data_IF_706849021775
#
_entry.id   IF_706849021775
#
_cell.length_a   1.000
_cell.length_b   1.000
_cell.length_c   1.000
_cell.angle_alpha   90.00
_cell.angle_beta   90.00
_cell.angle_gamma   90.00
#
_symmetry.space_group_name_H-M   'P 1'
#
loop_
_entity.id
_entity.type
_entity.pdbx_description
1 polymer ?
#
# COMPACT_ATOMS: atom_id res chain seq x y z
N UNK A 1 -2.27 21.84 26.65
CA UNK A 1 -0.91 20.52 26.50
C UNK A 1 -1.09 19.22 26.86
N UNK A 2 -0.74 18.45 25.74
CA UNK A 2 -1.24 17.17 25.91
C UNK A 2 -0.10 15.91 26.67
N UNK A 3 1.37 16.89 26.13
CA UNK A 3 2.20 16.12 26.83
C UNK A 3 3.56 17.20 27.54
N UNK A 4 3.60 16.76 28.80
CA UNK A 4 4.76 17.86 30.11
C UNK A 4 4.41 16.99 31.43
N UNK A 5 5.22 17.64 32.08
CA UNK A 5 5.07 17.42 33.38
C UNK A 5 3.57 17.21 34.14
N UNK A 6 2.98 18.25 33.61
CA UNK A 6 1.17 18.29 34.01
C UNK A 6 0.46 18.25 32.60
N UNK A 7 -0.62 17.56 32.06
CA UNK A 7 -1.24 17.54 31.02
C UNK A 7 -2.33 18.71 31.25
N UNK A 8 -3.02 19.58 30.26
CA UNK A 8 -3.98 20.29 30.56
C UNK A 8 -4.10 21.65 29.60
N UNK A 9 -5.17 22.59 29.65
CA UNK A 9 -5.47 23.68 29.18
C UNK A 9 -4.94 24.84 30.03
N UNK A 10 -3.89 25.68 29.69
CA UNK A 10 -3.63 26.60 30.36
C UNK A 10 -3.68 28.03 29.60
N UNK A 11 -3.90 29.33 30.31
CA UNK A 11 -4.52 30.47 29.51
C UNK A 11 -3.12 30.96 29.48
N UNK A 12 -2.18 31.02 29.51
CA UNK A 12 -0.66 31.67 29.43
C UNK A 12 0.47 30.80 29.22
N UNK A 13 1.03 31.42 28.15
CA UNK A 13 2.04 30.61 27.78
C UNK A 13 2.96 30.84 29.13
N UNK A 14 3.07 31.31 30.16
CA UNK A 14 4.20 31.11 30.92
C UNK A 14 3.17 29.96 32.21
N UNK A 15 2.58 29.64 32.23
CA UNK A 15 2.32 28.46 33.01
C UNK A 15 2.76 27.38 32.41
N UNK A 16 1.52 27.32 30.98
CA UNK A 16 2.49 26.14 29.73
C UNK A 16 4.28 25.87 30.04
N UNK A 17 4.87 26.69 29.65
CA UNK A 17 5.94 27.21 29.54
C UNK A 17 6.61 26.07 30.71
N UNK A 18 6.40 26.60 32.37
CA UNK A 18 6.46 25.58 33.23
C UNK A 18 6.34 24.25 33.35
N UNK A 19 5.46 23.62 32.65
CA UNK A 19 5.52 22.25 32.01
C UNK A 19 5.81 21.19 31.19
N UNK A 20 6.53 21.94 30.42
CA UNK A 20 7.38 21.34 29.41
C UNK A 20 8.39 21.57 29.25
N UNK A 21 8.96 22.99 29.97
CA UNK A 21 10.61 23.23 30.23
C UNK A 21 11.45 21.59 31.00
N UNK A 22 12.19 21.27 30.44
CA UNK A 22 12.77 20.18 30.61
C UNK A 22 12.22 18.84 30.89
N UNK A 23 11.14 18.99 29.93
CA UNK A 23 10.72 17.61 29.91
C UNK A 23 10.44 16.42 28.32
N UNK A 24 11.34 15.76 28.16
CA UNK A 24 11.55 15.38 26.54
C UNK A 24 10.08 14.87 26.19
N UNK A 25 10.10 15.30 24.59
CA UNK A 25 9.06 14.84 23.73
C UNK A 25 7.47 16.60 24.39
N UNK A 26 7.58 17.31 24.99
CA UNK A 26 6.45 17.76 25.43
C UNK A 26 6.13 18.03 24.34
N UNK A 27 4.64 17.74 24.16
CA UNK A 27 3.52 18.48 23.20
C UNK A 27 2.36 19.76 23.38
N UNK A 28 2.83 20.45 22.76
CA UNK A 28 1.19 21.55 22.88
C UNK A 28 1.48 22.56 21.70
N UNK A 29 0.21 23.32 21.50
CA UNK A 29 -0.26 24.09 20.47
C UNK A 29 -1.47 25.16 21.56
N UNK A 30 -0.69 25.82 21.04
CA UNK A 30 -1.80 27.61 21.03
C UNK A 30 -2.95 27.59 20.43
N UNK A 31 -3.99 27.77 21.09
CA UNK A 31 -5.79 27.89 20.39
C UNK A 31 -6.05 28.89 20.98
N UNK A 32 -7.10 29.72 19.67
CA UNK A 32 -7.74 31.25 20.01
C UNK A 32 -9.12 30.72 21.04
N UNK A 33 -9.69 29.56 21.23
CA UNK A 33 -10.93 28.78 21.75
C UNK A 33 -10.78 28.57 22.40
N UNK A 34 -11.32 27.82 23.50
CA UNK A 34 -11.36 26.75 24.81
C UNK A 34 -11.84 25.06 24.17
N UNK A 35 -12.87 25.28 22.61
CA UNK A 35 -13.51 24.40 22.61
C UNK A 35 -12.44 23.37 21.72
N UNK A 36 -11.55 24.92 20.88
CA UNK A 36 -10.17 23.59 20.01
C UNK A 36 -9.43 23.59 20.97
N UNK A 37 -8.96 23.89 22.02
CA UNK A 37 -8.33 23.35 23.38
C UNK A 37 -8.60 21.98 23.81
N UNK A 38 -10.26 21.82 23.71
CA UNK A 38 -10.29 20.34 24.23
C UNK A 38 -10.82 19.84 23.39
N UNK A 39 -10.74 19.76 21.90
CA UNK A 39 -10.24 18.70 21.28
C UNK A 39 -8.81 18.59 20.87
N UNK A 40 -8.01 19.41 20.80
CA UNK A 40 -6.74 18.88 20.95
C UNK A 40 -6.28 17.99 22.26
N UNK A 41 -6.99 18.23 23.20
CA UNK A 41 -6.81 17.15 24.47
C UNK A 41 -7.39 15.99 24.37
N UNK A 42 -8.44 15.82 23.63
CA UNK A 42 -9.28 14.69 23.45
C UNK A 42 -10.61 14.56 24.44
N UNK A 43 -10.85 16.14 24.92
CA UNK A 43 -11.81 16.19 25.83
C UNK A 43 -12.98 16.54 25.24
N UNK A 44 -13.45 15.84 24.02
CA UNK A 44 -14.96 15.59 23.43
C UNK A 44 -16.15 15.55 25.33
N UNK A 45 -16.79 16.26 25.00
CA UNK A 45 -17.57 16.55 25.88
C UNK A 45 -18.64 15.42 25.83
N UNK A 46 -18.13 14.69 27.52
CA UNK A 46 -18.68 13.37 27.92
C UNK A 46 -18.31 13.22 29.48
N UNK A 47 -18.99 13.69 30.03
CA UNK A 47 -18.82 13.74 31.62
C UNK A 47 -18.45 11.98 31.73
N UNK A 48 -17.60 12.21 33.03
CA UNK A 48 -16.85 11.19 33.39
C UNK A 48 -17.03 10.24 33.60
N UNK A 49 -16.66 9.04 33.98
CA UNK A 49 -17.07 8.34 35.23
C UNK A 49 -15.74 6.68 34.95
N UNK A 50 -14.33 6.88 35.41
CA UNK A 50 -13.26 6.14 35.72
C UNK A 50 -14.31 4.71 36.06
N UNK A 51 -14.27 3.87 35.14
CA UNK A 51 -14.78 2.33 35.63
C UNK A 51 -13.77 0.96 35.38
N UNK A 52 -13.72 0.92 36.49
CA UNK A 52 -12.62 -0.75 36.59
C UNK A 52 -13.67 -2.15 36.11
N UNK A 53 -13.74 -2.56 35.07
CA UNK A 53 -14.01 -3.65 34.82
C UNK A 53 -14.63 -4.15 35.67
N UNK A 54 -15.95 -4.63 36.07
CA UNK A 54 -16.29 -5.62 36.17
C UNK A 54 -17.59 -6.43 35.43
N UNK A 55 -17.13 -7.73 34.84
CA UNK A 55 -18.08 -8.33 33.71
C UNK A 55 -20.08 -8.35 34.10
N UNK A 56 -20.72 -7.65 33.59
CA UNK A 56 -22.19 -8.31 32.97
C UNK A 56 -22.63 -7.31 32.48
N UNK A 57 -23.66 -7.46 31.66
CA UNK A 57 -24.96 -7.74 30.88
C UNK A 57 -25.33 -5.75 29.84
N UNK A 58 -25.13 -6.02 28.98
CA UNK A 58 -26.26 -5.68 27.15
C UNK A 58 -26.06 -4.18 27.13
N UNK A 59 -25.50 -3.74 26.40
CA UNK A 59 -25.65 -2.95 25.51
C UNK A 59 -25.15 -3.42 24.66
N UNK A 60 -25.35 -3.03 23.30
CA UNK A 60 -25.16 -3.04 21.40
C UNK A 60 -23.78 -2.24 21.44
N UNK A 61 -22.46 -2.76 22.25
CA UNK A 61 -21.36 -2.56 21.46
C UNK A 61 -21.52 -2.94 19.65
N UNK A 62 -21.17 -2.32 19.17
CA UNK A 62 -20.97 -2.61 17.21
C UNK A 62 -19.47 -2.87 17.86
N UNK A 63 -18.88 -4.09 17.24
CA UNK A 63 -17.68 -4.71 17.22
C UNK A 63 -17.15 -4.10 16.91
N UNK A 64 -16.41 -2.84 17.21
CA UNK A 64 -15.44 -2.16 16.40
C UNK A 64 -14.15 -2.64 15.78
N UNK A 65 -14.32 -2.87 14.06
CA UNK A 65 -13.32 -3.86 13.28
C UNK A 65 -11.81 -2.97 14.22
N UNK A 66 -10.67 -3.70 14.33
CA UNK A 66 -9.36 -3.29 15.04
C UNK A 66 -8.36 -3.94 13.51
N UNK A 67 -7.84 -3.23 13.56
CA UNK A 67 -6.64 -3.34 12.24
C UNK A 67 -5.01 -3.19 12.98
N UNK A 68 -4.32 -3.88 13.08
CA UNK A 68 -2.76 -3.88 13.38
C UNK A 68 -2.03 -4.06 12.09
N UNK A 69 -1.89 -2.73 11.53
CA UNK A 69 -0.80 -2.51 10.74
C UNK A 69 1.15 -1.90 10.26
N UNK A 70 1.70 -2.58 9.98
CA UNK A 70 3.25 -2.80 10.06
C UNK A 70 3.20 -2.63 8.48
N UNK A 71 4.88 -2.25 8.49
CA UNK A 71 5.60 -2.46 6.57
C UNK A 71 7.08 -2.46 6.96
N UNK A 72 7.26 -3.29 6.07
CA UNK A 72 8.54 -3.32 5.52
C UNK A 72 9.16 -3.00 4.52
N UNK A 73 10.57 -3.10 4.48
CA UNK A 73 11.26 -2.50 3.42
C UNK A 73 12.89 -3.34 3.20
N UNK A 74 12.81 -3.52 1.85
CA UNK A 74 14.18 -4.29 1.20
C UNK A 74 14.85 -3.58 0.49
N UNK A 75 16.16 -3.02 1.07
CA UNK A 75 16.88 -2.35 0.43
C UNK A 75 17.59 -3.11 -0.98
N UNK A 76 17.98 -4.13 -0.63
CA UNK A 76 18.82 -4.85 -1.80
C UNK A 76 17.38 -5.57 -3.14
N UNK A 77 16.14 -5.33 -2.79
CA UNK A 77 15.23 -5.91 -3.66
C UNK A 77 14.59 -4.40 -4.14
N UNK A 78 14.87 -3.03 -3.58
CA UNK A 78 13.86 -2.23 -3.74
C UNK A 78 12.48 -1.82 -3.45
N UNK A 79 12.07 -3.16 -2.22
CA UNK A 79 10.35 -3.45 -2.54
C UNK A 79 9.92 -3.35 -1.11
N UNK A 80 8.95 -2.93 -0.89
CA UNK A 80 8.38 -2.05 0.43
C UNK A 80 7.06 -3.36 0.25
N UNK A 81 6.46 -3.68 1.54
CA UNK A 81 5.37 -4.76 1.98
C UNK A 81 4.62 -3.87 3.20
N UNK A 82 3.34 -4.11 3.08
CA UNK A 82 2.85 -4.27 4.14
C UNK A 82 2.58 -5.45 5.29
N UNK A 83 1.71 -5.60 6.59
CA UNK A 83 0.79 -6.81 6.95
C UNK A 83 -0.10 -6.09 7.87
N UNK A 84 -1.35 -6.89 7.44
CA UNK A 84 -2.37 -6.52 8.45
C UNK A 84 -3.21 -7.88 9.48
N UNK A 85 -3.21 -7.22 11.17
CA UNK A 85 -4.20 -8.26 11.14
C UNK A 85 -5.80 -7.47 11.32
N UNK A 86 -6.34 -7.99 10.72
CA UNK A 86 -7.57 -7.36 11.19
C UNK A 86 -8.69 -8.38 12.21
N UNK A 87 -9.33 -7.96 12.91
CA UNK A 87 -10.06 -8.37 13.95
C UNK A 87 -11.25 -7.63 14.09
N UNK A 88 -12.87 -8.77 13.66
CA UNK A 88 -13.46 -8.76 13.96
C UNK A 88 -14.68 -9.54 14.45
N UNK A 89 -14.49 -8.98 16.25
CA UNK A 89 -14.82 -9.72 17.09
C UNK A 89 -13.67 -11.53 17.62
N UNK A 90 -14.29 -12.54 17.11
CA UNK A 90 -13.11 -13.64 17.34
C UNK A 90 -12.78 -14.28 16.22
N UNK A 91 -13.15 -13.09 15.15
CA UNK A 91 -12.41 -13.72 13.65
C UNK A 91 -11.25 -12.70 13.19
N UNK A 92 -10.18 -13.92 12.89
CA UNK A 92 -9.18 -12.38 12.83
C UNK A 92 -8.71 -12.72 10.92
N UNK A 93 -8.42 -12.04 10.17
CA UNK A 93 -8.13 -12.28 8.80
C UNK A 93 -6.55 -11.61 8.93
N UNK A 94 -5.92 -12.31 8.26
CA UNK A 94 -4.67 -11.67 8.21
C UNK A 94 -4.34 -11.21 6.64
N UNK A 95 -3.97 -9.75 6.27
CA UNK A 95 -3.97 -9.31 4.81
C UNK A 95 -2.31 -8.92 5.02
N UNK A 96 -1.38 -9.26 3.86
CA UNK A 96 -0.33 -8.88 3.20
C UNK A 96 0.04 -8.95 2.22
N UNK A 97 0.57 -8.10 1.52
CA UNK A 97 1.01 -8.16 0.28
C UNK A 97 2.66 -7.17 -0.06
N UNK A 98 4.16 -6.84 -1.21
CA UNK A 98 4.42 -6.17 -1.58
C UNK A 98 3.80 -5.32 -2.56
N UNK A 99 4.37 -3.83 -2.02
CA UNK A 99 3.60 -2.60 -2.60
C UNK A 99 4.72 -2.30 -3.59
N UNK A 100 4.51 -1.53 -5.02
CA UNK A 100 5.39 -1.21 -6.07
C UNK A 100 4.96 0.55 -6.35
N UNK A 101 4.27 1.13 -5.50
CA UNK A 101 3.94 2.29 -5.54
C UNK A 101 5.13 3.26 -5.47
N UNK A 102 5.49 3.55 -7.04
CA UNK A 102 6.36 4.80 -7.39
C UNK A 102 6.43 5.92 -6.44
N UNK A 103 5.28 6.12 -5.99
CA UNK A 103 5.26 7.37 -5.31
C UNK A 103 5.36 6.96 -3.62
N UNK A 104 5.58 5.96 -3.13
CA UNK A 104 5.63 5.39 -1.81
C UNK A 104 7.02 4.81 -1.40
N UNK A 105 7.51 4.62 -2.70
CA UNK A 105 8.99 3.47 -2.35
C UNK A 105 9.77 4.47 -1.86
N UNK A 106 10.09 5.75 -1.68
CA UNK A 106 10.73 6.53 -1.00
C UNK A 106 10.70 7.01 0.33
N UNK A 107 9.55 6.56 0.43
CA UNK A 107 9.31 6.24 2.28
C UNK A 107 9.79 5.41 2.63
N UNK A 108 10.00 3.72 2.34
CA UNK A 108 10.82 3.05 2.61
C UNK A 108 9.70 2.12 3.74
N UNK A 109 10.13 1.82 4.98
CA UNK A 109 9.08 1.13 6.00
C UNK A 109 7.66 1.58 6.24
N UNK A 110 7.64 3.33 5.97
CA UNK A 110 6.50 3.98 6.13
C UNK A 110 5.72 3.32 4.82
N UNK A 111 6.17 3.51 3.97
CA UNK A 111 5.07 2.98 2.60
C UNK A 111 4.64 1.75 2.82
N UNK A 112 5.14 0.97 3.57
CA UNK A 112 4.03 -0.57 3.84
C UNK A 112 3.08 -0.14 4.92
N UNK A 113 3.60 0.60 5.78
CA UNK A 113 2.48 1.35 6.97
C UNK A 113 1.48 1.68 5.96
N UNK A 114 1.92 3.01 5.87
CA UNK A 114 0.36 3.75 5.08
C UNK A 114 0.11 2.87 3.98
N UNK A 115 0.59 1.93 3.23
CA UNK A 115 -0.46 0.88 2.39
C UNK A 115 -1.27 0.17 3.13
N UNK A 116 -0.69 -0.40 4.39
CA UNK A 116 -0.97 -1.76 5.47
C UNK A 116 -3.11 -0.77 5.55
N UNK A 117 -2.38 0.87 5.98
CA UNK A 117 -3.89 1.15 6.73
C UNK A 117 -4.37 1.50 5.51
N UNK A 118 -4.51 1.50 4.46
CA UNK A 118 -5.05 1.82 3.11
C UNK A 118 -5.64 0.55 2.92
N UNK A 119 -5.45 -0.64 3.12
CA UNK A 119 -5.67 -1.96 2.72
C UNK A 119 -6.65 -2.21 3.62
N UNK A 120 -6.35 -2.09 4.94
CA UNK A 120 -7.35 -2.22 5.84
C UNK A 120 -8.08 -1.50 5.71
N UNK A 121 -8.52 -0.39 5.71
CA UNK A 121 -9.79 0.44 5.52
C UNK A 121 -10.29 0.42 4.17
N UNK A 122 -9.92 -0.33 2.94
CA UNK A 122 -10.50 -0.91 1.75
C UNK A 122 -11.29 -2.16 1.75
N UNK A 123 -10.77 -2.80 2.57
CA UNK A 123 -11.26 -4.22 3.01
C UNK A 123 -12.49 -3.88 4.10
N UNK A 124 -12.52 -3.17 4.84
CA UNK A 124 -13.62 -2.65 5.74
C UNK A 124 -14.84 -2.31 5.23
N UNK A 125 -14.25 -1.25 4.44
CA UNK A 125 -15.30 -0.43 3.75
C UNK A 125 -16.24 -1.30 2.63
N UNK A 126 -15.55 -2.63 1.69
CA UNK A 126 -15.86 -3.49 0.99
C UNK A 126 -16.62 -4.89 1.93
N UNK A 127 -16.50 -4.88 2.70
CA UNK A 127 -17.09 -5.57 3.74
C UNK A 127 -18.00 -5.52 5.02
N UNK A 128 -18.36 -4.47 4.59
CA UNK A 128 -19.38 -2.83 4.86
C UNK A 128 -19.75 -2.68 6.76
N UNK A 129 -18.34 -2.46 6.72
CA UNK A 129 -17.93 -2.32 8.36
C UNK A 129 -17.98 -0.43 8.04
N UNK A 130 -18.92 -0.32 9.45
CA UNK A 130 -19.11 1.16 9.70
C UNK A 130 -18.00 1.91 10.35
N UNK A 131 -17.26 1.55 10.81
CA UNK A 131 -16.13 1.82 11.68
C UNK A 131 -14.80 0.76 11.97
N UNK A 132 -13.23 1.43 11.57
CA UNK A 132 -12.13 0.99 12.03
C UNK A 132 -11.32 1.38 12.47
N UNK A 133 -10.45 0.78 13.50
CA UNK A 133 -9.77 1.04 14.59
C UNK A 133 -8.35 0.96 13.65
N UNK A 134 -7.19 1.89 13.61
CA UNK A 134 -6.21 1.51 12.68
C UNK A 134 -5.29 1.63 13.92
N UNK A 135 -4.65 0.54 13.96
CA UNK A 135 -3.52 0.80 15.47
C UNK A 135 -2.02 0.47 14.68
N UNK A 136 -1.30 1.26 14.75
CA UNK A 136 0.41 1.73 14.11
C UNK A 136 1.20 1.84 15.21
N UNK A 137 2.37 2.18 14.63
CA UNK A 137 3.54 2.34 15.67
C UNK A 137 4.53 3.64 14.91
N UNK A 138 4.12 4.05 13.57
CA UNK A 138 4.37 5.38 13.13
C UNK A 138 3.41 6.16 13.58
N UNK A 139 3.94 7.68 14.10
CA UNK A 139 2.45 8.63 14.30
C UNK A 139 2.41 9.71 12.58
N UNK A 140 2.88 9.45 11.91
CA UNK A 140 2.44 10.03 10.67
C UNK A 140 1.25 9.69 9.99
N UNK A 141 0.89 8.59 10.13
CA UNK A 141 -0.37 7.47 9.61
C UNK A 141 -1.62 8.38 10.13
N UNK A 142 -1.21 8.93 11.09
CA UNK A 142 -2.21 9.23 12.18
C UNK A 142 -2.47 10.61 11.95
N UNK A 143 -1.06 11.53 11.66
CA UNK A 143 -1.27 12.80 11.79
C UNK A 143 -1.54 13.86 10.45
N UNK A 144 -0.86 12.71 9.12
CA UNK A 144 -1.44 13.04 8.05
C UNK A 144 -3.03 13.22 7.81
N UNK A 145 -3.54 11.86 8.39
CA UNK A 145 -5.33 11.77 8.27
C UNK A 145 -5.67 12.50 9.26
N UNK A 146 -5.22 12.90 10.29
CA UNK A 146 -5.89 14.21 10.90
C UNK A 146 -6.00 15.32 10.24
N UNK A 147 -4.69 15.52 9.55
CA UNK A 147 -4.49 16.94 8.86
C UNK A 147 -3.46 17.64 9.54
N UNK A 148 -3.02 17.29 10.49
CA UNK A 148 -2.17 18.18 11.38
C UNK A 148 -0.20 17.70 10.65
N UNK A 149 -0.19 16.98 10.16
CA UNK A 149 0.68 17.15 9.26
C UNK A 149 1.09 17.41 7.59
N UNK A 150 1.53 18.70 7.11
CA UNK A 150 1.39 18.70 5.45
C UNK A 150 2.00 17.28 5.00
N UNK A 151 1.53 17.37 3.94
CA UNK A 151 2.16 16.24 2.99
C UNK A 151 2.88 17.26 1.69
N UNK A 152 4.26 16.48 1.37
CA UNK A 152 4.85 17.35 0.90
C UNK A 152 5.17 16.31 -0.75
N UNK A 153 5.14 15.16 -0.20
CA UNK A 153 5.51 14.19 -0.97
C UNK A 153 3.92 13.51 -1.71
N UNK A 154 4.18 13.25 -3.26
CA UNK A 154 2.48 12.77 -4.13
C UNK A 154 1.99 11.27 -3.38
N UNK A 155 3.15 10.43 -2.89
CA UNK A 155 2.30 9.39 -2.19
C UNK A 155 1.36 9.43 -1.00
N UNK A 156 2.37 10.73 0.06
CA UNK A 156 1.43 11.09 1.07
C UNK A 156 0.70 11.95 0.60
N UNK A 157 0.30 13.16 -0.16
CA UNK A 157 -1.05 13.67 -0.37
C UNK A 157 -1.66 12.61 -1.39
N UNK A 158 -1.70 11.73 -1.90
CA UNK A 158 -2.19 10.82 -2.33
C UNK A 158 -2.91 9.57 -0.89
N UNK A 159 -2.56 9.27 0.44
CA UNK A 159 -2.95 9.09 1.21
C UNK A 159 -4.07 9.79 2.43
N UNK A 160 -3.24 11.20 1.94
CA UNK A 160 -4.69 11.91 2.63
C UNK A 160 -6.03 12.08 2.19
N UNK A 161 -5.61 12.28 0.59
CA UNK A 161 -7.23 11.93 -0.38
C UNK A 161 -7.68 10.97 -0.45
N UNK A 162 -7.03 9.77 0.03
CA UNK A 162 -8.15 8.12 0.32
C UNK A 162 -8.15 8.78 1.48
N UNK A 163 -8.06 8.84 2.76
CA UNK A 163 -8.28 8.92 3.93
C UNK A 163 -9.85 9.61 3.78
N UNK A 164 -9.65 10.97 3.16
CA UNK A 164 -11.14 11.79 3.26
C UNK A 164 -11.77 11.35 2.03
N UNK A 165 -11.64 10.72 1.40
CA UNK A 165 -12.53 9.89 0.16
C UNK A 165 -13.40 8.54 1.52
N UNK A 166 -12.71 7.54 2.18
CA UNK A 166 -13.66 7.06 2.69
C UNK A 166 -14.22 7.47 3.68
N UNK A 167 -13.17 8.32 4.50
CA UNK A 167 -14.39 9.07 6.03
C UNK A 167 -15.59 9.50 5.44
N UNK A 168 -15.78 9.51 3.94
CA UNK A 168 -17.08 9.83 3.74
C UNK A 168 -18.58 8.81 4.28
N UNK A 169 -18.02 7.24 4.20
CA UNK A 169 -18.49 6.19 4.25
C UNK A 169 -18.23 5.24 5.35
N UNK A 170 -17.16 5.58 6.40
CA UNK A 170 -16.66 4.73 7.48
C UNK A 170 -16.15 5.32 8.24
N UNK A 171 -16.55 5.43 9.66
CA UNK A 171 -15.56 6.15 10.65
C UNK A 171 -14.18 5.54 10.51
N UNK A 172 -12.79 6.45 10.96
CA UNK A 172 -11.74 6.05 10.38
C UNK A 172 -11.18 6.43 11.91
N UNK A 173 -10.67 5.64 12.37
CA UNK A 173 -9.62 6.14 13.75
C UNK A 173 -8.31 5.43 13.49
N UNK A 174 -7.20 6.03 14.56
CA UNK A 174 -6.07 5.83 14.58
C UNK A 174 -5.35 5.69 16.02
N UNK A 175 -5.20 4.35 16.56
CA UNK A 175 -4.30 4.46 17.73
C UNK A 175 -2.95 4.13 17.61
N UNK A 176 -1.95 4.94 18.16
CA UNK A 176 -0.63 4.71 18.53
C UNK A 176 -0.41 3.63 19.44
N UNK A 177 -0.01 2.38 18.63
CA UNK A 177 1.13 1.81 19.72
C UNK A 177 2.58 1.33 19.75
N UNK A 178 3.15 1.21 20.39
CA UNK A 178 4.87 1.18 20.80
C UNK A 178 5.13 0.33 19.73
N UNK A 179 5.98 0.21 19.24
CA UNK A 179 6.68 -0.36 18.26
C UNK A 179 7.55 -1.41 19.34
N UNK A 180 8.22 -2.48 19.37
CA UNK A 180 8.23 -3.74 19.81
C UNK A 180 8.24 -3.99 21.16
N UNK A 181 7.04 -3.44 21.74
CA UNK A 181 6.66 -3.67 23.23
C UNK A 181 5.95 -5.20 23.38
N UNK A 182 5.98 -6.02 22.85
CA UNK A 182 5.47 -7.64 23.16
C UNK A 182 3.40 -7.19 22.73
N UNK A 183 3.13 -5.89 21.96
CA UNK A 183 2.01 -6.20 21.17
C UNK A 183 1.66 -7.03 20.45
N UNK A 184 1.01 -8.14 20.52
CA UNK A 184 0.94 -9.58 19.93
C UNK A 184 0.68 -9.18 18.50
N UNK A 185 -0.69 -8.53 18.52
CA UNK A 185 -1.12 -8.08 17.05
C UNK A 185 -0.26 -7.60 15.83
N UNK A 186 0.55 -6.11 16.80
CA UNK A 186 1.08 -5.25 15.64
C UNK A 186 3.20 -6.18 15.72
N UNK A 187 2.99 -7.02 16.25
CA UNK A 187 4.36 -8.14 16.61
C UNK A 187 4.21 -8.87 15.35
N UNK A 188 2.72 -9.71 15.50
CA UNK A 188 1.93 -10.21 14.74
C UNK A 188 1.92 -9.69 13.13
N UNK A 189 1.69 -8.47 13.07
CA UNK A 189 1.57 -7.71 11.17
C UNK A 189 3.09 -7.28 11.32
N UNK A 190 4.04 -6.81 11.95
CA UNK A 190 5.31 -6.99 11.47
C UNK A 190 5.86 -8.25 10.76
N UNK A 191 5.77 -9.30 11.62
CA UNK A 191 6.14 -10.39 10.96
C UNK A 191 5.31 -11.29 9.83
N UNK A 192 4.36 -10.72 9.09
CA UNK A 192 3.59 -10.75 8.46
C UNK A 192 4.10 -9.84 6.96
N UNK A 193 4.92 -8.47 7.35
CA UNK A 193 5.21 -7.47 6.27
C UNK A 193 6.22 -8.19 5.91
N UNK A 194 7.59 -8.74 7.45
CA UNK A 194 8.64 -9.36 6.47
C UNK A 194 8.59 -10.59 5.85
N UNK A 195 7.46 -11.47 6.11
CA UNK A 195 7.04 -12.52 5.53
C UNK A 195 6.54 -12.10 4.22
N UNK A 196 5.84 -11.14 3.84
CA UNK A 196 5.46 -11.07 2.76
C UNK A 196 6.59 -10.76 1.34
N UNK A 197 7.71 -10.00 1.78
CA UNK A 197 9.00 -9.61 1.42
C UNK A 197 9.63 -11.54 0.72
N UNK A 198 9.84 -11.66 2.17
CA UNK A 198 10.72 -12.99 1.95
C UNK A 198 9.63 -13.88 1.20
N UNK A 199 8.28 -14.65 1.26
CA UNK A 199 7.29 -14.87 0.23
C UNK A 199 7.59 -14.51 -0.97
N UNK A 200 7.54 -13.26 -1.65
CA UNK A 200 7.48 -12.64 -2.47
C UNK A 200 8.60 -13.32 -3.46
N UNK A 201 9.96 -12.59 -2.46
CA UNK A 201 11.39 -13.36 -3.12
C UNK A 201 11.49 -14.63 -3.21
N UNK A 202 10.34 -15.48 -2.04
CA UNK A 202 10.25 -16.84 -2.48
C UNK A 202 9.83 -17.51 -3.32
N UNK A 203 8.41 -16.66 -3.93
CA UNK A 203 7.99 -17.12 -4.69
C UNK A 203 8.62 -16.92 -5.89
N UNK A 204 9.31 -15.58 -6.08
CA UNK A 204 10.09 -15.30 -7.56
C UNK A 204 11.52 -16.48 -7.14
N UNK A 205 11.79 -16.90 -6.31
CA UNK A 205 12.92 -18.04 -6.41
C UNK A 205 12.67 -19.26 -5.53
N UNK A 206 11.00 -19.79 -6.27
CA UNK A 206 10.62 -20.74 -5.94
C UNK A 206 9.80 -21.29 -7.63
N UNK A 207 9.34 -20.27 -8.28
CA UNK A 207 9.14 -20.19 -9.49
C UNK A 207 10.48 -20.74 -10.17
N UNK A 208 11.64 -20.45 -8.90
CA UNK A 208 12.85 -20.84 -9.76
C UNK A 208 13.72 -22.56 -9.27
N UNK A 209 12.49 -22.69 -8.24
CA UNK A 209 12.94 -24.57 -7.60
C UNK A 209 11.66 -25.43 -7.00
N UNK A 210 10.45 -24.95 -7.55
CA UNK A 210 9.88 -26.15 -7.20
C UNK A 210 8.61 -25.89 -8.31
N UNK A 211 8.45 -26.98 -9.38
CA UNK A 211 8.31 -27.24 -11.27
C UNK A 211 6.97 -26.96 -11.19
N UNK A 212 6.02 -25.96 -10.89
CA UNK A 212 5.30 -25.48 -11.92
C UNK A 212 6.22 -25.12 -13.33
N UNK A 213 6.64 -25.38 -13.84
CA UNK A 213 7.40 -25.57 -15.13
C UNK A 213 6.22 -24.49 -16.32
N UNK A 214 6.59 -23.13 -16.52
CA UNK A 214 8.02 -22.80 -16.35
C UNK A 214 7.96 -21.13 -16.93
N UNK A 215 9.18 -20.69 -16.26
CA UNK A 215 9.58 -19.84 -16.52
C UNK A 215 10.09 -19.50 -17.89
N UNK A 216 8.78 -19.17 -18.54
CA UNK A 216 8.96 -19.19 -20.53
C UNK A 216 10.06 -18.87 -20.96
N UNK A 217 10.55 -19.07 -21.42
CA UNK A 217 11.78 -18.00 -22.46
C UNK A 217 11.07 -16.70 -22.60
N UNK A 218 10.36 -16.27 -23.38
CA UNK A 218 9.10 -15.42 -23.52
C UNK A 218 8.81 -14.63 -22.37
N UNK A 219 9.00 -15.50 -21.10
CA UNK A 219 8.95 -14.09 -20.20
C UNK A 219 9.92 -13.64 -19.52
N UNK A 220 10.97 -14.51 -20.02
CA UNK A 220 12.66 -13.27 -19.11
C UNK A 220 12.81 -12.81 -20.21
N UNK A 221 12.96 -12.89 -21.61
CA UNK A 221 13.13 -12.16 -22.77
C UNK A 221 12.02 -10.96 -22.24
N UNK A 222 10.71 -11.13 -21.99
CA UNK A 222 10.09 -10.11 -22.31
C UNK A 222 10.66 -8.71 -21.02
N UNK A 223 10.66 -9.75 -19.99
CA UNK A 223 11.57 -8.76 -18.63
C UNK A 223 13.09 -8.31 -19.03
N UNK A 224 13.55 -8.92 -20.14
CA UNK A 224 15.21 -8.41 -20.47
C UNK A 224 15.18 -7.20 -21.84
N UNK A 225 13.98 -7.28 -22.35
CA UNK A 225 13.74 -6.02 -23.37
C UNK A 225 12.90 -4.97 -22.73
N UNK A 226 12.41 -5.29 -21.73
CA UNK A 226 11.28 -4.03 -21.00
C UNK A 226 12.52 -3.24 -19.92
N UNK A 227 13.54 -3.84 -19.48
CA UNK A 227 15.06 -3.22 -18.94
C UNK A 227 15.96 -2.66 -20.17
N UNK A 228 15.47 -2.69 -20.94
CA UNK A 228 16.70 -2.05 -22.12
C UNK A 228 16.38 -0.35 -21.97
N UNK A 229 16.84 0.43 -22.61
CA UNK A 229 17.05 1.91 -22.79
C UNK A 229 15.92 2.01 -24.31
N UNK A 230 15.00 2.91 -24.18
CA UNK A 230 14.42 2.88 -25.45
C UNK A 230 14.71 4.56 -25.76
N UNK A 231 15.17 4.53 -27.15
CA UNK A 231 15.84 5.98 -27.30
C UNK A 231 14.75 6.07 -28.68
N UNK A 232 13.59 5.59 -28.90
CA UNK A 232 13.03 5.28 -30.17
C UNK A 232 11.69 6.20 -30.01
N UNK A 233 11.42 6.85 -31.06
CA UNK A 233 9.86 7.17 -30.74
C UNK A 233 8.93 6.91 -31.23
N UNK A 234 8.29 6.81 -30.08
CA UNK A 234 7.04 5.70 -29.70
C UNK A 234 5.31 6.17 -29.81
N UNK A 235 4.53 5.75 -30.39
CA UNK A 235 3.01 6.17 -30.21
C UNK A 235 2.30 5.83 -28.77
N UNK A 236 2.79 5.33 -27.97
CA UNK A 236 2.56 5.53 -26.34
C UNK A 236 3.80 4.89 -25.77
N UNK A 237 4.27 5.13 -24.35
CA UNK A 237 4.74 4.77 -23.46
C UNK A 237 3.94 4.72 -22.09
N UNK A 238 3.83 3.45 -21.01
CA UNK A 238 3.13 3.48 -19.36
C UNK A 238 3.75 2.44 -18.77
N UNK A 239 4.04 3.10 -17.52
CA UNK A 239 4.63 2.46 -16.95
C UNK A 239 3.58 1.07 -15.79
N UNK A 240 4.16 0.01 -16.37
CA UNK A 240 2.81 -0.59 -15.34
C UNK A 240 3.70 -1.80 -14.18
N UNK A 241 3.15 -2.36 -12.80
CA UNK A 241 4.34 -3.14 -12.07
C UNK A 241 5.65 -2.17 -12.12
N UNK A 242 5.89 -1.21 -12.33
CA UNK A 242 7.31 -0.71 -11.88
C UNK A 242 8.18 -0.60 -13.06
N UNK A 243 7.86 -1.35 -14.52
CA UNK A 243 8.36 -1.25 -15.63
C UNK A 243 7.67 -0.84 -16.07
N UNK A 244 8.65 0.02 -17.03
CA UNK A 244 8.71 1.09 -18.06
C UNK A 244 7.80 -0.04 -19.54
N UNK A 245 6.67 0.16 -19.99
CA UNK A 245 6.39 -0.58 -21.15
C UNK A 245 6.36 0.61 -22.45
N UNK A 246 7.20 0.32 -23.75
CA UNK A 246 7.10 1.42 -24.66
C UNK A 246 6.04 0.45 -25.87
N UNK A 247 5.89 1.15 -26.67
CA UNK A 247 5.64 0.79 -28.39
C UNK A 247 6.54 -0.47 -28.26
N UNK A 248 7.94 0.42 -28.46
CA UNK A 248 9.36 -0.16 -29.34
C UNK A 248 9.34 -1.33 -28.67
N UNK A 249 9.71 -1.10 -27.50
CA UNK A 249 10.07 -2.49 -26.23
C UNK A 249 8.88 -3.92 -26.92
N UNK A 250 7.56 -3.46 -26.93
CA UNK A 250 6.63 -4.50 -27.31
C UNK A 250 7.05 -5.09 -28.63
N UNK A 251 6.98 -4.31 -29.80
CA UNK A 251 7.63 -4.13 -30.95
C UNK A 251 8.95 -5.34 -31.05
N UNK A 252 9.73 -4.83 -30.20
CA UNK A 252 11.28 -6.02 -30.58
C UNK A 252 10.63 -7.08 -29.70
N UNK A 253 9.74 -7.09 -28.52
CA UNK A 253 9.39 -8.50 -27.98
C UNK A 253 8.98 -9.36 -29.41
N UNK A 254 7.76 -9.41 -29.38
CA UNK A 254 7.07 -9.42 -30.80
C UNK A 254 7.79 -9.93 -32.01
N UNK A 255 8.92 -9.49 -32.19
CA UNK A 255 9.73 -9.90 -32.99
C UNK A 255 10.59 -10.80 -33.03
N UNK A 256 11.08 -11.16 -31.56
CA UNK A 256 12.05 -11.71 -31.01
C UNK A 256 11.12 -13.41 -31.15
N UNK A 257 9.81 -13.13 -30.58
CA UNK A 257 8.60 -14.23 -30.36
C UNK A 257 8.82 -14.95 -31.49
N UNK A 258 8.83 -14.37 -32.92
CA UNK A 258 8.40 -14.66 -33.94
C UNK A 258 9.94 -15.35 -34.60
N UNK A 259 11.14 -15.03 -34.35
CA UNK A 259 11.89 -15.82 -34.71
C UNK A 259 12.29 -17.31 -33.76
N UNK A 260 11.90 -17.08 -32.93
CA UNK A 260 12.10 -18.09 -31.61
C UNK A 260 11.07 -18.99 -32.04
N UNK A 261 9.58 -18.69 -32.78
CA UNK A 261 9.19 -19.72 -33.30
C UNK A 261 9.75 -20.42 -34.80
N UNK A 262 10.27 -19.86 -35.58
CA UNK A 262 11.10 -20.27 -37.01
C UNK A 262 10.64 -19.95 -37.61
N UNK A 263 10.44 -18.27 -37.75
CA UNK A 263 9.77 -17.65 -38.82
C UNK A 263 10.91 -16.29 -39.20
N UNK A 264 11.21 -15.86 -40.60
CA UNK A 264 11.91 -14.65 -40.63
C UNK A 264 10.88 -13.58 -40.25
N UNK A 265 11.84 -12.41 -39.94
CA UNK A 265 11.25 -11.25 -39.15
C UNK A 265 10.87 -10.34 -40.31
N UNK A 266 10.94 -10.49 -41.54
CA UNK A 266 10.91 -10.36 -43.14
C UNK A 266 9.96 -10.50 -43.74
N UNK A 267 8.98 -11.61 -43.13
CA UNK A 267 7.35 -12.15 -43.44
C UNK A 267 6.82 -11.30 -42.77
N UNK A 268 6.92 -10.29 -41.63
CA UNK A 268 5.88 -9.53 -41.07
C UNK A 268 5.68 -8.22 -41.88
N UNK A 269 4.78 -8.09 -42.53
CA UNK A 269 3.99 -7.11 -43.08
C UNK A 269 3.75 -5.83 -42.33
N UNK A 270 3.08 -6.41 -41.43
CA UNK A 270 2.58 -5.29 -40.05
C UNK A 270 2.76 -5.52 -38.53
N UNK A 271 2.57 -4.67 -37.63
CA UNK A 271 2.68 -5.23 -36.45
C UNK A 271 1.59 -4.61 -35.96
N UNK A 272 0.53 -4.69 -35.14
CA UNK A 272 -0.68 -3.91 -34.81
C UNK A 272 -0.19 -3.63 -32.83
N UNK A 273 -0.42 -3.09 -32.31
CA UNK A 273 -0.55 -3.37 -30.64
C UNK A 273 -1.70 -2.54 -30.13
N UNK A 274 -2.65 -3.64 -29.15
CA UNK A 274 -3.89 -3.00 -28.71
C UNK A 274 -3.73 -3.23 -26.94
N UNK A 275 -4.05 -2.60 -26.40
CA UNK A 275 -3.93 -2.47 -25.29
C UNK A 275 -5.41 -2.61 -24.07
N UNK A 276 -5.59 -3.80 -23.49
CA UNK A 276 -7.01 -3.72 -22.75
C UNK A 276 -6.75 -3.88 -21.53
N UNK A 277 -7.74 -2.97 -20.41
CA UNK A 277 -7.47 -3.00 -18.81
C UNK A 277 -8.60 -3.86 -18.31
N UNK A 278 -8.55 -4.83 -18.16
CA UNK A 278 -9.69 -5.38 -17.20
C UNK A 278 -9.57 -5.59 -15.64
N UNK A 279 -10.09 -5.24 -14.66
CA UNK A 279 -10.29 -5.47 -13.33
C UNK A 279 -8.47 -5.16 -12.80
N UNK A 280 -7.84 -4.17 -13.25
CA UNK A 280 -6.82 -3.85 -13.01
C UNK A 280 -5.18 -4.66 -13.55
N UNK A 281 -6.01 -6.17 -14.55
CA UNK A 281 -4.82 -6.76 -14.62
C UNK A 281 -4.49 -6.00 -16.27
N UNK A 282 -3.91 -5.94 -17.18
CA UNK A 282 -3.52 -5.70 -18.44
C UNK A 282 -3.04 -6.92 -19.49
N UNK A 283 -4.03 -6.47 -20.67
CA UNK A 283 -3.94 -7.34 -21.51
C UNK A 283 -3.39 -6.95 -22.83
N UNK A 284 -2.37 -7.13 -23.33
CA UNK A 284 -1.48 -7.18 -24.53
C UNK A 284 -1.76 -7.77 -25.70
N UNK A 285 -2.50 -7.05 -26.76
CA UNK A 285 -2.59 -8.10 -27.84
C UNK A 285 -2.00 -7.28 -28.81
N UNK A 286 -1.00 -8.15 -29.71
CA UNK A 286 -0.05 -7.59 -30.82
C UNK A 286 -0.15 -8.98 -31.81
N UNK A 287 -0.83 -7.95 -33.02
CA UNK A 287 -1.49 -8.52 -34.28
C UNK A 287 0.16 -8.71 -35.27
N UNK A 288 0.53 -9.55 -35.45
CA UNK A 288 1.10 -10.09 -36.48
C UNK A 288 0.57 -10.42 -38.34
N UNK A 289 0.93 -9.07 -38.88
CA UNK A 289 0.08 -9.52 -40.03
C UNK A 289 1.72 -9.87 -41.02
N UNK A 290 1.26 -11.46 -41.82
CA UNK A 290 2.26 -11.81 -42.80
C UNK A 290 1.93 -11.61 -44.06
N UNK A 291 2.79 -11.67 -44.83
CA UNK A 291 2.97 -11.35 -46.11
C UNK A 291 2.69 -12.70 -46.43
N UNK A 292 1.12 -12.60 -47.39
CA UNK A 292 0.62 -13.73 -48.28
C UNK A 292 0.40 -14.65 -47.08
N UNK A 293 0.21 -14.46 -46.24
CA UNK A 293 -0.40 -15.95 -45.05
C UNK A 293 -0.83 -14.98 -44.23
N UNK A 294 -1.97 -15.94 -43.23
CA UNK A 294 -2.41 -15.61 -42.09
C UNK A 294 -2.07 -14.65 -40.97
N UNK A 295 -2.77 -13.37 -40.30
CA UNK A 295 -2.14 -13.28 -39.19
C UNK A 295 -2.55 -13.85 -37.98
N UNK A 296 -1.23 -13.61 -37.27
CA UNK A 296 -0.88 -13.98 -36.02
C UNK A 296 -0.90 -13.52 -34.87
N UNK A 297 -1.60 -13.71 -33.36
CA UNK A 297 -1.71 -12.99 -32.70
C UNK A 297 -0.25 -13.57 -31.33
N UNK A 298 -0.22 -12.73 -30.56
CA UNK A 298 0.21 -12.65 -29.09
C UNK A 298 -0.23 -11.90 -28.32
N UNK A 299 -0.80 -12.72 -27.58
CA UNK A 299 -1.60 -11.94 -26.28
C UNK A 299 -0.49 -12.00 -24.94
N UNK A 300 -0.21 -11.40 -23.83
CA UNK A 300 0.20 -11.08 -22.89
C UNK A 300 -1.04 -10.84 -21.52
N UNK A 301 -0.68 -11.41 -21.09
CA UNK A 301 -1.38 -10.94 -19.20
C UNK A 301 -0.16 -10.87 -18.34
N UNK A 302 -0.30 -9.28 -18.23
CA UNK A 302 0.54 -8.81 -17.17
C UNK A 302 -0.88 -8.47 -15.97
N UNK A 303 -0.36 -8.99 -14.75
CA UNK A 303 -1.54 -9.42 -13.80
C UNK A 303 -0.61 -8.57 -12.55
N UNK A 304 -1.78 -7.54 -11.81
CA UNK A 304 -1.42 -7.38 -10.35
C UNK A 304 -1.12 -8.09 -9.09
N UNK A 305 -1.59 -9.41 -9.50
CA UNK A 305 -1.16 -10.11 -8.62
C UNK A 305 0.16 -10.91 -8.75
N UNK A 306 0.87 -11.19 -9.49
CA UNK A 306 2.49 -11.34 -9.22
C UNK A 306 2.28 -12.95 -9.98
N UNK A 307 0.62 -13.08 -10.78
CA UNK A 307 0.85 -14.15 -11.66
C UNK A 307 0.81 -13.79 -13.50
N UNK A 308 2.47 -13.57 -13.75
CA UNK A 308 2.41 -13.57 -15.03
C UNK A 308 1.99 -14.65 -15.68
N UNK A 309 0.87 -14.48 -16.36
CA UNK A 309 0.59 -15.82 -17.54
C UNK A 309 1.13 -15.06 -18.93
N UNK A 310 1.81 -15.39 -19.83
CA UNK A 310 2.05 -15.51 -21.10
C UNK A 310 1.13 -16.91 -21.82
N UNK A 311 0.52 -16.87 -22.49
CA UNK A 311 -0.45 -17.39 -23.17
C UNK A 311 0.08 -17.20 -25.33
#
# INVERSE_FOLDING_TARGET
MRNGKKAGIYNSWTECKKQVEGHSNAEYKGFSTLEEANEYLGFSTSAGESVSVKEDADVNVTKTLRAYVDGSYSKENSLYSYGCIMIDGDKIEKLSDVGNDVDLIELWNVAGELTGAMKAIEWASNNNHKNITIYHDYEGIAKWASGDWRANKKGTKGYIEFIKKYRQGIKIEFVKVAAHTGVRYNEEADVLAKSAIQKYINNNSVVSSMGISQKTKELELFYSIMAENDNLKNKFSFIYNGVEITEGKLRKFAKNIWRETGHKINEIEDLEIQLEWENWDLKITMNIKVKNGDSQKLILYVSKSGGNYIV
#
